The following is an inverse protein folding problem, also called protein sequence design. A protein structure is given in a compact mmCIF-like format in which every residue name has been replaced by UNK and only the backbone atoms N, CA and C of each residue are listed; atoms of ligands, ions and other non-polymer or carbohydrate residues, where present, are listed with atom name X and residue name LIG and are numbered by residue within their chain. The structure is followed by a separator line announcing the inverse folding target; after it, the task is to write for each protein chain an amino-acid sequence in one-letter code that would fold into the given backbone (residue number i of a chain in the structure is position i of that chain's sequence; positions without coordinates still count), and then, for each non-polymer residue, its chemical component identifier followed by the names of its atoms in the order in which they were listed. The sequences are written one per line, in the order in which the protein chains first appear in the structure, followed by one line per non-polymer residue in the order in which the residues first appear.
data_IF_294147870983
#
_entry.id   IF_294147870983
#
_cell.length_a   1.000
_cell.length_b   1.000
_cell.length_c   1.000
_cell.angle_alpha   90.00
_cell.angle_beta   90.00
_cell.angle_gamma   90.00
#
_symmetry.space_group_name_H-M   'P 1'
#
loop_
_entity.id
_entity.type
_entity.pdbx_description
1 polymer ?
#
# COMPACT_ATOMS: atom_id res chain seq x y z
N UNK A 1 -4.49 6.80 -0.22
CA UNK A 1 -3.26 7.03 -0.69
C UNK A 1 -2.66 5.19 -1.57
N UNK A 2 -1.92 5.44 -2.03
CA UNK A 2 -1.77 3.73 -2.86
C UNK A 2 -0.09 3.41 -2.83
N UNK A 3 0.73 2.63 -2.52
CA UNK A 3 1.92 1.75 -2.45
C UNK A 3 1.48 1.28 -3.59
N UNK A 4 2.86 0.88 -4.43
CA UNK A 4 3.35 -0.29 -5.94
C UNK A 4 4.42 -1.36 -5.37
N UNK A 5 4.30 -2.30 -5.81
CA UNK A 5 5.89 -2.80 -5.65
C UNK A 5 5.29 -3.97 -7.61
N UNK A 6 6.49 -4.22 -8.17
CA UNK A 6 6.52 -5.03 -8.93
C UNK A 6 7.74 -6.08 -9.20
N UNK A 7 7.13 -7.18 -9.58
CA UNK A 7 7.99 -8.34 -9.60
C UNK A 7 8.91 -9.09 -8.11
N UNK A 8 9.75 -9.82 -8.05
CA UNK A 8 10.45 -10.18 -6.48
C UNK A 8 9.49 -11.65 -5.79
N UNK A 9 9.99 -12.08 -4.65
CA UNK A 9 9.41 -12.95 -4.09
C UNK A 9 8.08 -12.64 -3.56
N UNK A 10 8.17 -11.41 -3.17
CA UNK A 10 6.73 -11.20 -2.09
C UNK A 10 5.92 -9.72 -2.49
N UNK A 11 5.62 -9.54 -3.42
CA UNK A 11 5.52 -8.26 -4.42
C UNK A 11 4.25 -7.67 -3.67
N UNK A 12 3.44 -8.60 -2.83
CA UNK A 12 2.00 -7.97 -1.89
C UNK A 12 2.38 -7.18 -0.61
N UNK A 13 3.48 -7.56 0.13
CA UNK A 13 4.56 -6.87 1.27
C UNK A 13 4.64 -5.99 0.93
N UNK A 14 5.71 -5.87 -0.41
CA UNK A 14 6.19 -4.68 -0.36
C UNK A 14 5.42 -3.64 -0.83
N UNK A 15 4.35 -3.90 -1.60
CA UNK A 15 2.92 -3.00 -2.09
C UNK A 15 2.39 -2.72 -0.79
N UNK A 16 2.00 -2.98 0.33
CA UNK A 16 1.55 -2.50 1.86
C UNK A 16 2.86 -2.05 2.51
N UNK A 17 3.47 -2.58 2.21
CA UNK A 17 4.77 -1.49 3.16
C UNK A 17 5.36 0.00 2.65
N UNK A 18 5.07 -0.22 1.03
CA UNK A 18 5.38 1.23 0.60
C UNK A 18 4.09 2.16 0.68
N UNK A 19 3.06 1.28 0.91
CA UNK A 19 1.55 2.32 1.08
C UNK A 19 1.16 2.75 2.80
N UNK A 20 1.94 2.11 3.37
CA UNK A 20 2.13 2.30 4.76
C UNK A 20 3.21 3.67 5.02
N UNK A 21 4.44 3.56 4.01
CA UNK A 21 5.62 4.39 4.20
C UNK A 21 5.35 5.84 3.73
N UNK A 22 3.93 6.04 2.37
CA UNK A 22 2.96 6.98 2.85
C UNK A 22 1.95 7.77 3.39
N UNK A 23 1.37 6.46 3.83
CA UNK A 23 0.53 7.33 5.22
C UNK A 23 1.37 7.69 6.08
N UNK A 24 2.70 6.84 6.55
CA UNK A 24 3.47 7.78 7.62
C UNK A 24 3.83 9.67 7.02
N UNK A 25 4.62 9.53 5.61
CA UNK A 25 4.51 10.57 4.76
C UNK A 25 3.55 11.77 5.26
N UNK A 26 2.58 11.10 5.07
CA UNK A 26 1.11 12.14 5.13
C UNK A 26 0.44 12.00 6.93
N UNK A 27 1.56 11.76 7.61
CA UNK A 27 0.84 11.69 9.04
C UNK A 27 0.11 10.93 9.50
N UNK A 28 -0.23 10.26 8.58
CA UNK A 28 -1.58 9.21 9.34
C UNK A 28 -1.04 8.09 10.64
N UNK A 29 -2.03 7.96 11.10
CA UNK A 29 -2.20 6.76 12.59
C UNK A 29 -2.14 5.49 11.91
N UNK A 30 -2.59 5.45 10.95
CA UNK A 30 -3.23 3.56 10.31
C UNK A 30 -3.92 4.10 9.00
N UNK A 31 -3.46 2.99 8.28
CA UNK A 31 -4.74 2.95 6.66
C UNK A 31 -5.51 1.93 7.25
N UNK A 32 -6.92 2.21 6.81
CA UNK A 32 -7.73 1.46 6.41
C UNK A 32 -8.56 1.16 5.07
N UNK A 33 -9.32 0.24 5.33
CA UNK A 33 -10.05 -0.43 3.71
C UNK A 33 -9.43 -0.21 2.71
N UNK A 34 -8.04 -1.35 2.80
CA UNK A 34 -7.11 -1.13 2.25
C UNK A 34 -7.79 -2.65 1.40
N UNK A 35 -7.47 -2.06 -0.11
CA UNK A 35 -7.82 -3.39 -1.26
C UNK A 35 -6.06 -3.09 -1.94
N UNK A 36 -6.03 -4.57 -2.57
CA UNK A 36 -5.27 -5.35 -3.49
C UNK A 36 -5.52 -5.44 -4.91
N UNK A 37 -4.68 -4.47 -6.03
CA UNK A 37 -5.31 -4.85 -6.95
C UNK A 37 -3.68 -5.59 -7.64
N UNK A 38 -4.03 -6.45 -8.44
CA UNK A 38 -2.60 -7.36 -9.54
C UNK A 38 -3.12 -6.97 -10.73
N UNK A 39 -2.13 -6.90 -11.33
CA UNK A 39 -1.72 -6.94 -12.92
C UNK A 39 -0.55 -7.90 -13.44
N UNK A 40 -1.30 -8.38 -13.97
CA UNK A 40 -0.18 -9.33 -15.03
C UNK A 40 0.93 -8.54 -15.94
N UNK A 41 2.19 -8.62 -15.97
CA UNK A 41 3.22 -7.55 -16.75
C UNK A 41 3.95 -8.61 -17.45
N UNK A 42 5.21 -8.09 -18.00
CA UNK A 42 5.68 -8.87 -19.01
C UNK A 42 7.39 -9.09 -18.00
N UNK A 43 7.05 -8.33 -16.66
CA UNK A 43 8.73 -8.76 -15.50
C UNK A 43 7.61 -9.22 -14.43
N UNK A 44 6.88 -9.94 -13.99
CA UNK A 44 6.36 -10.36 -12.62
C UNK A 44 4.87 -9.71 -12.77
N UNK A 45 4.13 -9.87 -11.70
CA UNK A 45 2.71 -9.67 -11.24
C UNK A 45 3.54 -8.17 -10.82
N UNK A 46 2.74 -7.42 -11.41
CA UNK A 46 2.56 -6.19 -10.39
C UNK A 46 1.60 -5.92 -9.41
N UNK A 47 1.93 -5.72 -8.48
CA UNK A 47 0.89 -5.48 -7.06
C UNK A 47 0.75 -3.39 -6.71
N UNK A 48 -0.56 -3.64 -6.78
CA UNK A 48 -0.74 -1.97 -6.25
C UNK A 48 -2.21 -2.31 -5.51
N UNK A 49 -1.30 -1.41 -3.46
CA UNK A 49 -2.21 -1.36 -2.64
C UNK A 49 -2.99 -0.36 -2.51
N UNK A 50 -3.85 0.03 -1.70
CA UNK A 50 -4.29 1.66 -1.25
C UNK A 50 -5.62 1.70 -0.48
N UNK A 51 -5.60 2.61 0.04
CA UNK A 51 -6.68 2.77 1.17
C UNK A 51 -6.73 3.81 1.55
N UNK A 52 -7.55 4.22 2.78
CA UNK A 52 -7.52 5.42 3.60
C UNK A 52 -6.57 5.55 4.49
N UNK A 53 -5.61 6.52 4.73
CA UNK A 53 -5.04 7.20 5.90
C UNK A 53 -6.37 7.81 6.97
N UNK A 54 -6.32 7.74 7.86
CA UNK A 54 -6.67 7.88 9.51
C UNK A 54 -5.49 8.50 10.23
N UNK A 55 -5.88 9.92 11.13
CA UNK A 55 -5.66 10.34 12.32
C UNK A 55 -6.75 9.92 13.20
N UNK A 56 -6.22 9.81 14.53
CA UNK A 56 -7.16 9.03 15.14
C UNK A 56 -7.50 10.36 16.11
N UNK A 57 -8.06 11.41 16.29
CA UNK A 57 -9.02 12.50 17.22
C UNK A 57 -8.42 11.84 18.30
N UNK A 58 -7.71 12.42 19.62
CA UNK A 58 -7.87 11.60 21.08
C UNK A 58 -9.31 12.05 21.35
N UNK A 59 -9.91 11.05 22.83
CA UNK A 59 -11.19 11.19 23.48
C UNK A 59 -11.38 12.37 23.54
#
# INVERSE_FOLDING_TARGET
MFGQALGGREPVMSALQNLQAIGQEHGCDAIIAVKLMQYPTSAGPAVVAYGTGVKFAKP
#
